data_IF_412170093197
#
_entry.id   IF_412170093197
#
_cell.length_a   1.000
_cell.length_b   1.000
_cell.length_c   1.000
_cell.angle_alpha   90.00
_cell.angle_beta   90.00
_cell.angle_gamma   90.00
#
_symmetry.space_group_name_H-M   'P 1'
#
loop_
_entity.id
_entity.type
_entity.pdbx_description
1 polymer ?
#
# COMPACT_ATOMS: atom_id res chain seq x y z
N UNK A 1 -6.63 15.73 5.12
CA UNK A 1 -6.06 14.52 5.69
C UNK A 1 -4.78 14.43 5.81
N UNK A 2 -3.95 15.39 6.51
CA UNK A 2 -3.07 15.31 6.63
C UNK A 2 -1.89 14.46 6.84
N UNK A 3 -2.27 13.13 7.69
CA UNK A 3 -1.51 12.08 7.78
C UNK A 3 -1.14 11.31 6.84
N UNK A 4 -2.09 11.05 6.34
CA UNK A 4 -2.09 10.51 4.60
C UNK A 4 -1.23 11.03 3.29
N UNK A 5 -1.22 12.17 3.29
CA UNK A 5 -0.60 13.49 2.79
C UNK A 5 1.00 13.01 3.12
N UNK A 6 1.40 12.87 4.47
CA UNK A 6 1.97 12.61 4.45
C UNK A 6 3.03 11.66 4.77
N UNK A 7 2.26 10.06 4.72
CA UNK A 7 2.96 9.01 4.02
C UNK A 7 3.19 9.04 2.76
N UNK A 8 2.21 9.84 2.03
CA UNK A 8 1.84 9.85 0.79
C UNK A 8 3.74 10.05 -0.15
N UNK A 9 4.00 10.83 0.79
CA UNK A 9 5.36 11.55 0.16
C UNK A 9 6.57 10.28 0.70
N UNK A 10 6.51 9.24 1.29
CA UNK A 10 7.91 8.87 1.34
C UNK A 10 7.24 7.53 0.99
N UNK A 11 6.15 7.40 -0.14
CA UNK A 11 6.25 6.10 -1.49
C UNK A 11 7.25 6.20 -2.31
N UNK A 12 8.27 5.60 -2.18
CA UNK A 12 9.04 5.28 -3.64
C UNK A 12 8.75 4.01 -4.74
N UNK A 13 7.34 3.36 -4.27
CA UNK A 13 7.12 2.14 -5.14
C UNK A 13 5.94 2.38 -6.31
N UNK A 14 4.70 3.78 -5.75
CA UNK A 14 4.06 3.79 -7.01
C UNK A 14 3.81 5.16 -6.86
N UNK A 15 3.19 5.49 -8.25
CA UNK A 15 2.91 7.05 -8.40
C UNK A 15 1.71 7.75 -7.32
N UNK A 16 1.83 8.55 -6.48
CA UNK A 16 1.05 8.87 -6.02
C UNK A 16 0.07 10.39 -6.39
N UNK A 17 0.07 10.24 -7.48
CA UNK A 17 -0.92 11.59 -8.56
C UNK A 17 -2.22 11.16 -8.05
N UNK A 18 -2.30 10.13 -8.49
CA UNK A 18 -3.97 9.45 -8.33
C UNK A 18 -4.64 9.81 -6.93
N UNK A 19 -3.63 9.99 -5.63
CA UNK A 19 -4.31 9.86 -4.60
C UNK A 19 -4.03 11.62 -4.31
N UNK A 20 -3.14 12.20 -4.74
CA UNK A 20 -3.12 13.96 -4.55
C UNK A 20 -3.99 14.42 -5.34
N UNK A 21 -5.02 14.15 -6.41
CA UNK A 21 -5.96 14.74 -6.60
C UNK A 21 -7.30 14.31 -6.04
N UNK A 22 -7.37 13.33 -5.92
CA UNK A 22 -8.56 12.82 -4.36
C UNK A 22 -8.10 13.99 -3.33
N UNK A 23 -7.30 13.62 -2.70
CA UNK A 23 -7.06 14.83 -1.55
C UNK A 23 -7.50 16.35 -2.03
N UNK A 24 -7.02 16.92 -3.35
CA UNK A 24 -7.39 18.03 -3.47
C UNK A 24 -8.92 18.65 -3.36
N UNK A 25 -9.48 17.04 -4.07
CA UNK A 25 -11.09 16.91 -4.73
C UNK A 25 -11.90 17.37 -3.00
N UNK A 26 -11.02 16.34 -1.92
CA UNK A 26 -11.63 16.27 -0.35
C UNK A 26 -11.45 18.27 0.13
N UNK A 27 -10.46 18.60 0.04
CA UNK A 27 -10.39 20.20 0.65
C UNK A 27 -10.99 20.87 -0.51
N UNK A 28 -11.16 20.66 -1.89
CA UNK A 28 -12.37 21.87 -2.13
C UNK A 28 -13.74 21.44 -1.79
N UNK A 29 -14.20 20.69 -1.39
CA UNK A 29 -15.83 20.31 -1.53
C UNK A 29 -16.21 19.90 0.09
N UNK A 30 -15.28 19.84 0.89
CA UNK A 30 -15.69 19.49 2.34
C UNK A 30 -16.81 20.04 3.04
N UNK A 31 -16.71 21.46 2.98
CA UNK A 31 -17.82 22.75 3.10
C UNK A 31 -19.06 22.35 2.38
N UNK A 32 -18.75 22.64 0.66
CA UNK A 32 -19.61 22.82 0.04
C UNK A 32 -20.48 21.74 -0.60
N UNK A 33 -19.80 20.60 -0.34
CA UNK A 33 -20.24 19.26 -0.92
C UNK A 33 -19.82 17.74 -0.40
N UNK A 34 -20.29 17.78 1.28
CA UNK A 34 -20.15 16.54 1.55
C UNK A 34 -20.08 15.52 1.39
N UNK A 35 -21.28 15.11 -0.04
CA UNK A 35 -21.40 13.63 -0.52
C UNK A 35 -20.45 13.85 -1.30
N UNK A 36 -19.72 14.51 -2.36
CA UNK A 36 -18.42 14.15 -2.82
C UNK A 36 -17.32 14.03 -2.13
N UNK A 37 -17.13 14.14 -0.72
CA UNK A 37 -16.30 14.45 -0.15
C UNK A 37 -16.10 13.26 0.51
N UNK A 38 -17.17 12.69 1.02
CA UNK A 38 -17.26 11.32 1.36
C UNK A 38 -17.10 10.04 0.62
N UNK A 39 -17.79 10.45 -0.97
CA UNK A 39 -17.22 9.05 -2.06
C UNK A 39 -15.85 9.13 -2.28
N UNK A 40 -15.30 10.63 -2.09
CA UNK A 40 -13.62 10.91 -2.24
C UNK A 40 -13.17 9.88 -1.14
N UNK A 41 -13.06 10.04 -0.09
CA UNK A 41 -13.09 9.34 0.71
C UNK A 41 -13.33 7.85 0.63
N UNK A 42 -14.59 7.26 0.24
CA UNK A 42 -14.27 5.92 -0.53
C UNK A 42 -13.27 5.25 -1.47
N UNK A 43 -13.22 6.12 -2.68
CA UNK A 43 -12.53 5.92 -4.00
C UNK A 43 -10.80 6.07 -2.77
N UNK A 44 -10.61 6.62 -2.18
CA UNK A 44 -9.17 6.48 -1.30
C UNK A 44 -9.02 5.17 -0.54
N UNK A 45 -10.30 4.54 -0.23
CA UNK A 45 -9.98 3.09 0.66
C UNK A 45 -10.00 2.29 -0.31
N UNK A 46 -10.56 2.65 -1.80
CA UNK A 46 -10.82 1.67 -2.76
C UNK A 46 -9.52 1.34 -3.57
N UNK A 47 -8.79 2.58 -3.56
CA UNK A 47 -7.71 2.87 -4.36
C UNK A 47 -6.62 1.97 -3.53
N UNK A 48 -6.41 2.27 -2.47
CA UNK A 48 -4.94 2.18 -1.31
C UNK A 48 -5.13 0.46 -1.51
N UNK A 49 -6.22 -0.07 -0.91
CA UNK A 49 -6.79 -1.11 -0.75
C UNK A 49 -6.71 -2.05 -2.16
N UNK A 50 -6.61 -1.94 -3.23
CA UNK A 50 -6.33 -2.47 -4.65
C UNK A 50 -4.90 -2.25 -4.63
N UNK A 51 -4.24 -1.09 -4.49
CA UNK A 51 -2.60 -1.24 -4.51
C UNK A 51 -1.95 -2.46 -3.46
N UNK A 52 -2.48 -2.01 -2.53
CA UNK A 52 -1.81 -3.51 -1.23
C UNK A 52 -2.04 -4.91 -2.03
N UNK A 53 -3.15 -5.04 -2.58
CA UNK A 53 -2.89 -6.66 -3.07
C UNK A 53 -2.85 -7.03 -4.76
N UNK A 54 -2.50 -5.56 -5.33
CA UNK A 54 -1.75 -5.66 -6.75
C UNK A 54 -0.06 -6.06 -6.02
N UNK A 55 0.48 -5.02 -5.10
CA UNK A 55 2.11 -5.13 -4.72
C UNK A 55 2.04 -6.42 -4.04
N UNK A 56 1.38 -6.56 -2.57
CA UNK A 56 1.88 -8.07 -2.05
C UNK A 56 1.19 -9.14 -2.49
N UNK A 57 0.24 -9.08 -3.06
CA UNK A 57 -0.23 -10.36 -3.79
C UNK A 57 -0.45 -11.01 -5.00
N UNK A 58 0.21 -9.92 -6.04
CA UNK A 58 0.43 -9.65 -7.42
C UNK A 58 -1.06 -9.88 -7.93
N UNK A 59 -2.23 -9.43 -7.48
CA UNK A 59 -3.47 -9.86 -7.63
C UNK A 59 -3.47 -8.98 -9.46
N UNK A 60 -3.82 -9.16 -10.25
CA UNK A 60 -3.86 -8.27 -11.68
C UNK A 60 -5.09 -7.55 -11.60
N UNK A 61 -4.71 -6.70 -12.37
CA UNK A 61 -5.96 -5.71 -12.70
C UNK A 61 -7.26 -5.92 -13.02
N UNK A 62 -7.02 -6.42 -13.66
CA UNK A 62 -8.69 -7.04 -14.32
C UNK A 62 -9.31 -8.20 -13.12
N UNK A 63 -8.93 -8.73 -12.12
CA UNK A 63 -9.57 -9.19 -10.87
C UNK A 63 -10.48 -8.02 -10.48
N UNK A 64 -9.99 -6.74 -10.07
CA UNK A 64 -11.00 -5.91 -9.70
C UNK A 64 -11.92 -5.18 -10.70
N UNK A 65 -11.66 -5.52 -11.75
CA UNK A 65 -12.72 -5.14 -12.90
C UNK A 65 -13.78 -5.95 -13.19
N UNK A 66 -13.61 -7.20 -13.11
CA UNK A 66 -14.49 -8.29 -13.22
C UNK A 66 -15.53 -8.90 -12.29
N UNK A 67 -15.08 -8.32 -11.16
CA UNK A 67 -15.75 -8.58 -10.11
C UNK A 67 -16.26 -7.41 -8.86
N UNK A 68 -17.63 -8.10 -8.93
CA UNK A 68 -18.25 -6.69 -8.01
C UNK A 68 -18.10 -6.67 -6.71
N UNK A 69 -16.58 -6.59 -5.57
CA UNK A 69 -16.68 -6.42 -5.02
C UNK A 69 -16.94 -5.30 -3.79
N UNK A 70 -17.62 -5.80 -2.89
CA UNK A 70 -18.01 -4.65 -1.82
C UNK A 70 -16.75 -3.75 -1.26
N UNK A 71 -16.88 -2.32 -1.06
CA UNK A 71 -15.70 -1.95 -0.40
C UNK A 71 -15.15 -2.38 1.00
N UNK A 72 -16.02 -3.45 1.80
CA UNK A 72 -15.37 -3.86 2.88
C UNK A 72 -14.63 -5.51 2.77
N UNK A 73 -15.07 -5.97 2.02
CA UNK A 73 -14.23 -6.97 1.34
C UNK A 73 -13.01 -7.11 0.99
N UNK A 74 -13.00 -6.06 -0.39
CA UNK A 74 -11.60 -5.47 -0.57
C UNK A 74 -10.63 -5.02 0.06
N UNK A 75 -10.90 -4.53 1.39
CA UNK A 75 -10.42 -3.75 2.67
C UNK A 75 -9.95 -4.95 3.33
N UNK A 76 -11.11 -5.70 3.77
CA UNK A 76 -10.58 -7.38 4.82
C UNK A 76 -9.81 -8.12 4.00
N UNK A 77 -9.42 -8.11 2.42
CA UNK A 77 -8.14 -8.41 1.61
C UNK A 77 -7.14 -8.03 1.33
N UNK A 78 -7.16 -6.68 1.66
CA UNK A 78 -5.71 -5.86 2.05
C UNK A 78 -4.92 -5.80 2.90
N UNK A 79 -5.82 -5.90 4.53
CA UNK A 79 -5.55 -5.78 5.40
C UNK A 79 -5.10 -7.20 5.92
N UNK A 80 -5.59 -8.40 4.91
CA UNK A 80 -5.25 -9.04 5.58
C UNK A 80 -3.66 -9.85 5.03
N UNK A 81 -3.41 -9.46 3.35
CA UNK A 81 -2.63 -9.32 3.19
C UNK A 81 -1.10 -8.76 3.77
N UNK A 82 -1.58 -7.20 4.03
CA UNK A 82 -0.82 -6.81 5.08
C UNK A 82 -0.42 -7.50 6.27
N UNK A 83 -1.52 -8.32 6.91
CA UNK A 83 -1.07 -8.98 8.27
C UNK A 83 -0.22 -10.02 7.66
N UNK A 84 -0.40 -10.91 6.68
CA UNK A 84 0.50 -12.13 6.27
C UNK A 84 1.72 -11.98 5.95
N UNK A 85 2.25 -10.07 5.51
CA UNK A 85 3.68 -10.13 5.11
C UNK A 85 4.40 -9.65 6.46
N UNK A 86 3.39 -9.08 7.38
CA UNK A 86 4.33 -8.64 8.59
C UNK A 86 4.42 -9.93 9.15
N UNK A 87 3.41 -11.03 9.27
CA UNK A 87 4.03 -12.57 9.94
C UNK A 87 4.66 -12.92 9.78
N UNK A 88 4.88 -12.99 8.05
CA UNK A 88 5.82 -13.35 7.25
C UNK A 88 7.70 -12.61 7.65
N UNK A 89 7.39 -11.72 7.76
CA UNK A 89 8.37 -10.85 8.13
C UNK A 89 9.35 -11.22 9.85
N UNK A 90 8.21 -11.87 10.35
CA UNK A 90 8.78 -12.14 12.06
C UNK A 90 9.71 -13.57 11.57
N UNK A 91 9.26 -14.60 10.76
CA UNK A 91 9.64 -15.75 10.72
C UNK A 91 11.40 -15.38 10.17
N UNK A 92 11.99 -14.41 9.72
CA UNK A 92 13.21 -14.17 9.71
C UNK A 92 13.98 -13.78 10.51
N UNK A 93 13.19 -13.38 11.97
CA UNK A 93 14.53 -12.95 12.49
C UNK A 93 13.97 -13.56 14.09
N UNK A 94 15.14 -14.91 13.86
CA UNK A 94 15.01 -15.73 14.82
C UNK A 94 16.51 -15.39 15.89
N UNK A 95 16.56 -14.77 17.21
CA UNK A 95 17.92 -14.69 17.55
C UNK A 95 17.80 -15.40 18.44
N UNK A 96 19.36 -16.23 18.94
CA UNK A 96 19.29 -17.04 19.95
C UNK A 96 18.74 -16.56 21.07
N UNK A 97 18.71 -15.66 21.72
CA UNK A 97 18.17 -15.40 22.74
C UNK A 97 17.22 -14.48 22.97
N UNK A 98 15.77 -15.54 22.43
CA UNK A 98 14.49 -14.88 22.82
C UNK A 98 13.99 -14.24 22.94
N UNK A 99 14.25 -12.68 22.49
CA UNK A 99 13.64 -11.35 22.57
C UNK A 99 12.26 -11.67 21.26
N UNK A 100 11.39 -12.07 21.15
CA UNK A 100 10.46 -11.64 20.30
C UNK A 100 9.46 -10.76 20.87
N UNK A 101 9.02 -9.50 20.99
CA UNK A 101 8.50 -8.66 21.06
C UNK A 101 8.08 -7.49 20.31
N UNK A 102 8.68 -7.08 19.31
CA UNK A 102 8.52 -5.50 18.24
C UNK A 102 6.66 -5.59 17.14
N UNK A 103 6.67 -7.20 17.03
CA UNK A 103 5.50 -7.45 16.07
C UNK A 103 4.51 -8.51 16.19
N UNK A 104 5.15 -9.13 17.20
CA UNK A 104 3.82 -9.75 17.55
C UNK A 104 2.57 -9.43 17.75
N UNK A 105 2.01 -8.54 18.40
CA UNK A 105 1.18 -7.51 18.90
C UNK A 105 0.38 -6.56 17.57
N UNK A 106 0.94 -6.63 16.89
CA UNK A 106 0.74 -5.59 15.50
C UNK A 106 -0.06 -6.06 14.84
N UNK A 107 0.07 -7.41 14.11
CA UNK A 107 -0.52 -8.44 13.51
C UNK A 107 -2.27 -8.29 13.83
N UNK A 108 -2.14 -8.57 15.64
CA UNK A 108 -3.49 -8.56 16.09
C UNK A 108 -3.89 -7.26 16.51
N UNK A 109 -3.10 -6.10 16.64
CA UNK A 109 -3.94 -4.78 16.88
C UNK A 109 -4.68 -4.17 15.03
N UNK A 110 -4.02 -4.66 14.12
CA UNK A 110 -4.25 -4.91 12.83
C UNK A 110 -5.74 -5.05 12.07
N UNK A 111 -6.04 -6.23 12.89
CA UNK A 111 -7.35 -6.58 12.81
C UNK A 111 -8.23 -6.34 14.08
N UNK A 112 -8.25 -5.57 14.85
CA UNK A 112 -9.07 -5.04 16.07
C UNK A 112 -9.42 -3.60 15.49
N UNK A 113 -8.33 -2.71 15.29
CA UNK A 113 -8.13 -1.57 14.39
C UNK A 113 -8.68 -0.90 13.71
N UNK A 114 -8.43 -2.07 12.10
CA UNK A 114 -8.90 -2.07 10.80
C UNK A 114 -9.92 -2.72 10.58
N UNK A 115 -11.24 -2.65 11.39
CA UNK A 115 -12.62 -2.98 11.57
C UNK A 115 -13.06 -2.90 9.81
N UNK A 116 -13.22 -3.99 8.95
CA UNK A 116 -14.49 -4.01 7.85
C UNK A 116 -15.42 -3.09 8.02
N UNK A 117 -16.57 -3.62 9.40
CA UNK A 117 -17.35 -2.86 9.31
C UNK A 117 -17.12 -1.29 9.25
N UNK A 118 -16.32 -1.11 10.20
CA UNK A 118 -16.39 0.57 9.91
C UNK A 118 -16.82 0.89 8.15
N UNK A 119 -15.69 0.38 7.54
CA UNK A 119 -15.66 0.58 5.64
C UNK A 119 -16.64 0.10 5.26
N UNK A 120 -17.62 -0.62 5.75
CA UNK A 120 -18.91 -1.34 5.46
C UNK A 120 -20.16 -0.05 5.43
N UNK A 121 -19.83 0.63 7.01
CA UNK A 121 -21.31 1.72 6.64
C UNK A 121 -20.60 3.25 6.28
N UNK A 122 -19.75 3.57 5.56
CA UNK A 122 -19.25 4.27 4.91
C UNK A 122 -19.51 4.16 3.52
N UNK A 123 -19.84 2.88 3.11
CA UNK A 123 -19.50 2.15 1.95
C UNK A 123 -21.35 2.33 1.79
N UNK A 124 -22.06 2.30 2.87
CA UNK A 124 -23.37 2.32 2.90
C UNK A 124 -24.12 3.72 2.89
N UNK A 125 -23.35 4.50 3.83
CA UNK A 125 -23.73 6.20 3.45
C UNK A 125 -23.75 6.89 2.79
N UNK A 126 -22.27 6.21 1.53
CA UNK A 126 -22.38 6.73 0.06
C UNK A 126 -23.21 6.17 -0.78
N UNK A 127 -23.99 5.09 -1.05
CA UNK A 127 -24.80 4.32 -1.33
C UNK A 127 -26.54 4.94 -1.20
N UNK A 128 -26.80 5.34 0.15
CA UNK A 128 -28.29 5.85 0.79
C UNK A 128 -28.09 7.25 0.27
N UNK A 129 -27.26 7.92 0.69
CA UNK A 129 -26.74 9.68 0.24
C UNK A 129 -26.50 10.15 -0.55
N UNK A 130 -25.18 9.89 -0.76
CA UNK A 130 -24.52 10.29 -2.36
C UNK A 130 -24.82 10.96 -3.42
N UNK A 131 -24.38 11.94 -4.12
CA UNK A 131 -25.12 12.34 -5.34
C UNK A 131 -25.23 11.55 -6.65
N UNK A 132 -24.20 10.73 -6.93
CA UNK A 132 -24.61 9.99 -7.75
C UNK A 132 -24.41 8.29 -7.73
N UNK A 133 -25.25 7.89 -6.98
CA UNK A 133 -25.33 6.65 -6.72
C UNK A 133 -26.15 5.48 -7.83
N UNK A 134 -25.47 3.80 -8.32
CA UNK A 134 -26.39 3.56 -9.09
C UNK A 134 -27.59 2.95 -8.14
N UNK A 135 -28.80 2.89 -8.86
CA UNK A 135 -30.44 2.28 -9.09
C UNK A 135 -31.24 3.49 -7.60
N UNK A 136 -30.87 4.81 -7.84
CA UNK A 136 -31.55 6.23 -7.35
C UNK A 136 -32.88 5.87 -7.05
N UNK A 137 -34.17 6.30 -6.48
CA UNK A 137 -35.05 7.32 -6.64
C UNK A 137 -34.56 8.69 -6.37
N UNK A 138 -35.57 9.53 -7.13
CA UNK A 138 -35.33 10.40 -7.59
C UNK A 138 -35.38 11.70 -6.42
N UNK A 139 -35.73 11.09 -5.15
CA UNK A 139 -35.38 12.07 -3.51
C UNK A 139 -34.60 12.12 -2.81
N UNK A 140 -33.52 12.62 -2.55
CA UNK A 140 -32.82 12.50 -1.52
C UNK A 140 -33.29 12.54 0.01
N UNK A 141 -33.94 11.26 0.51
CA UNK A 141 -34.11 11.76 1.99
C UNK A 141 -33.16 12.01 3.06
N UNK A 142 -32.16 11.88 2.46
CA UNK A 142 -30.99 12.81 3.84
C UNK A 142 -30.11 13.05 3.05
N UNK A 143 -29.58 14.59 3.33
CA UNK A 143 -28.30 15.35 2.77
C UNK A 143 -27.25 14.88 4.31
N UNK A 144 -26.01 15.07 3.86
CA UNK A 144 -24.78 14.90 4.59
C UNK A 144 -24.62 16.31 4.86
N UNK A 145 -24.43 16.74 6.44
CA UNK A 145 -23.49 17.84 6.67
C UNK A 145 -22.02 17.50 6.50
N UNK A 146 -21.78 18.79 6.67
CA UNK A 146 -19.83 19.46 6.85
C UNK A 146 -18.87 18.11 7.80
N UNK A 147 -19.69 18.48 9.33
CA UNK A 147 -19.30 17.50 10.33
C UNK A 147 -19.36 16.06 10.13
N UNK A 148 -20.80 15.37 9.14
CA UNK A 148 -20.45 14.48 9.13
C UNK A 148 -19.27 13.98 8.06
N UNK A 149 -18.64 14.71 7.07
CA UNK A 149 -17.83 14.61 6.18
C UNK A 149 -16.69 14.12 6.80
N UNK A 150 -16.75 15.40 8.07
CA UNK A 150 -14.89 15.70 8.41
C UNK A 150 -15.00 14.43 9.18
N UNK A 151 -15.54 13.94 9.88
CA UNK A 151 -15.94 12.48 10.66
C UNK A 151 -15.26 11.74 9.76
N UNK A 152 -15.99 11.41 8.23
CA UNK A 152 -15.58 10.22 7.59
C UNK A 152 -13.66 10.64 7.10
N UNK A 153 -13.80 11.40 7.02
CA UNK A 153 -12.39 12.52 6.50
C UNK A 153 -11.44 11.36 7.73
N UNK A 154 -11.73 11.86 8.83
CA UNK A 154 -11.15 11.69 10.03
C UNK A 154 -10.65 10.74 10.03
N UNK A 155 -11.67 9.36 10.18
CA UNK A 155 -11.68 7.84 10.30
C UNK A 155 -11.03 7.57 8.68
N UNK A 156 -11.17 7.71 7.97
CA UNK A 156 -10.38 7.70 6.59
C UNK A 156 -8.67 7.97 6.41
N UNK A 157 -8.59 9.25 7.07
CA UNK A 157 -7.04 9.65 7.07
C UNK A 157 -6.21 8.75 8.20
N UNK A 158 -7.04 8.23 9.77
CA UNK A 158 -6.20 7.43 10.41
C UNK A 158 -5.88 5.98 9.90
N UNK A 159 -7.05 5.67 9.67
CA UNK A 159 -7.47 4.14 8.91
C UNK A 159 -5.99 4.15 7.45
N UNK A 160 -6.33 4.71 6.36
CA UNK A 160 -5.39 4.67 5.39
C UNK A 160 -3.72 5.21 5.36
N UNK A 161 -3.55 5.96 6.51
CA UNK A 161 -2.06 6.35 7.00
C UNK A 161 -1.27 5.13 7.63
N UNK A 162 -2.39 4.41 8.01
CA UNK A 162 -1.63 3.41 9.22
C UNK A 162 -1.84 2.22 8.30
N UNK A 163 -2.66 1.48 6.88
CA UNK A 163 -2.24 1.00 6.54
C UNK A 163 -1.29 1.52 5.46
N UNK A 164 -1.08 2.52 4.97
CA UNK A 164 0.18 2.73 4.27
C UNK A 164 1.23 2.93 4.65
N UNK A 165 1.55 3.36 6.22
CA UNK A 165 3.05 3.03 6.68
C UNK A 165 3.23 1.73 7.02
N UNK A 166 2.21 0.86 7.28
CA UNK A 166 2.28 -0.89 7.29
C UNK A 166 2.63 -1.66 6.31
N UNK A 167 2.32 -0.73 4.54
CA UNK A 167 2.44 -1.21 3.57
C UNK A 167 4.27 -0.96 3.33
N UNK A 168 4.53 0.28 3.80
CA UNK A 168 6.21 0.37 3.24
C UNK A 168 6.87 -0.12 4.11
N UNK A 169 6.28 -0.51 5.15
CA UNK A 169 7.22 -1.63 5.99
C UNK A 169 7.39 -2.86 5.96
N UNK A 170 6.41 -3.56 4.90
CA UNK A 170 6.60 -4.87 4.61
C UNK A 170 6.56 -5.24 2.99
N UNK A 171 6.88 -4.00 2.35
CA UNK A 171 7.54 -3.91 0.90
C UNK A 171 8.93 -4.39 1.03
N UNK A 172 9.40 -5.07 0.16
CA UNK A 172 10.82 -5.35 0.12
C UNK A 172 11.59 -3.90 -0.59
N UNK A 173 12.59 -3.75 -0.06
CA UNK A 173 13.47 -2.43 -0.88
C UNK A 173 13.20 -2.59 -2.17
N UNK A 174 12.84 -1.46 -2.48
CA UNK A 174 13.16 -1.27 -4.52
C UNK A 174 14.76 -1.60 -4.16
N UNK A 175 14.86 -2.76 -5.08
CA UNK A 175 16.26 -2.94 -5.21
C UNK A 175 16.70 -2.08 -6.70
N UNK A 176 17.20 -0.52 -6.58
CA UNK A 176 17.45 -0.02 -7.47
C UNK A 176 18.93 -0.70 -7.80
N UNK A 177 19.50 -0.64 -9.40
CA UNK A 177 20.34 -1.09 -9.95
C UNK A 177 21.16 -0.09 -9.05
N UNK A 178 21.27 1.09 -9.39
CA UNK A 178 22.07 2.74 -9.15
C UNK A 178 22.53 2.14 -7.45
N UNK A 179 21.96 1.40 -6.35
CA UNK A 179 22.20 1.26 -4.96
C UNK A 179 23.16 0.37 -5.11
N UNK A 180 23.93 -0.41 -5.75
CA UNK A 180 24.28 -1.20 -5.78
C UNK A 180 25.83 -1.48 -7.13
N UNK A 181 26.98 -0.34 -7.09
CA UNK A 181 27.53 -0.22 -8.33
C UNK A 181 28.75 -1.11 -7.60
N UNK A 182 29.35 -1.57 -6.57
CA UNK A 182 30.28 -2.36 -6.54
C UNK A 182 30.36 -3.82 -6.98
N UNK A 183 28.26 -4.08 -6.37
CA UNK A 183 27.84 -5.67 -7.00
C UNK A 183 28.18 -5.72 -8.38
N UNK A 184 27.59 -4.42 -8.67
CA UNK A 184 27.58 -4.68 -10.51
C UNK A 184 28.54 -4.63 -10.94
N UNK A 185 29.93 -3.82 -10.52
CA UNK A 185 31.08 -3.92 -11.21
C UNK A 185 31.69 -5.51 -11.16
N UNK A 186 31.77 -5.88 -9.83
CA UNK A 186 32.03 -7.38 -9.61
C UNK A 186 31.34 -8.44 -10.66
N UNK A 187 30.05 -8.16 -11.03
CA UNK A 187 28.99 -9.35 -11.93
C UNK A 187 29.61 -8.98 -13.30
N UNK A 188 29.76 -7.54 -13.94
CA UNK A 188 30.62 -7.31 -15.01
C UNK A 188 32.23 -8.05 -15.01
N UNK A 189 32.57 -7.69 -14.04
CA UNK A 189 34.06 -8.31 -14.21
C UNK A 189 34.00 -9.61 -14.56
N UNK A 190 33.57 -10.45 -13.73
CA UNK A 190 33.33 -11.96 -13.59
C UNK A 190 32.88 -12.39 -15.20
N UNK A 191 31.76 -11.78 -15.34
CA UNK A 191 31.04 -12.16 -16.56
C UNK A 191 31.12 -11.18 -17.97
N UNK A 192 32.44 -10.85 -18.26
CA UNK A 192 32.25 -9.94 -19.35
C UNK A 192 31.61 -10.00 -21.30
N UNK A 193 30.76 -9.33 -21.27
CA UNK A 193 29.81 -9.26 -22.45
C UNK A 193 30.41 -8.38 -23.39
N UNK A 194 30.30 -9.21 -24.67
CA UNK A 194 30.77 -8.02 -25.95
C UNK A 194 29.70 -7.02 -26.22
N UNK A 195 30.51 -5.81 -26.55
CA UNK A 195 29.70 -4.59 -26.44
C UNK A 195 29.49 -3.99 -25.14
N UNK A 196 28.74 -2.68 -25.92
CA UNK A 196 28.04 -1.80 -24.74
C UNK A 196 27.24 -2.30 -23.29
N UNK A 197 27.04 -3.63 -23.92
CA UNK A 197 26.24 -4.22 -22.84
C UNK A 197 26.72 -4.56 -21.53
N UNK A 198 26.33 -4.45 -20.09
CA UNK A 198 26.89 -4.56 -18.93
C UNK A 198 25.88 -6.18 -18.61
N UNK A 199 26.76 -7.27 -18.31
CA UNK A 199 25.93 -8.32 -17.88
C UNK A 199 25.32 -8.28 -16.27
N UNK A 200 25.51 -6.86 -15.33
CA UNK A 200 24.94 -7.03 -14.29
C UNK A 200 23.45 -6.38 -14.78
N UNK A 201 23.42 -5.34 -15.57
CA UNK A 201 22.19 -4.27 -16.23
C UNK A 201 21.18 -5.62 -16.54
N UNK A 202 21.95 -6.38 -17.96
CA UNK A 202 20.87 -7.47 -18.30
C UNK A 202 20.39 -8.60 -17.02
N UNK A 203 21.16 -8.66 -16.29
CA UNK A 203 20.55 -9.65 -15.06
C UNK A 203 19.66 -8.88 -14.30
N UNK A 204 19.67 -7.52 -13.91
CA UNK A 204 18.66 -6.76 -13.16
C UNK A 204 17.31 -6.68 -13.71
N UNK A 205 17.60 -5.80 -15.71
CA UNK A 205 16.46 -6.09 -15.81
C UNK A 205 15.91 -6.73 -16.53
N UNK A 206 16.24 -8.11 -16.65
CA UNK A 206 15.54 -9.54 -16.87
C UNK A 206 15.25 -10.81 -16.57
N UNK A 207 16.20 -10.94 -15.34
CA UNK A 207 16.16 -11.88 -14.23
C UNK A 207 16.37 -10.81 -12.47
N UNK A 208 15.22 -10.06 -12.31
CA UNK A 208 15.61 -9.53 -11.02
C UNK A 208 15.49 -10.43 -9.91
N UNK A 209 14.90 -11.40 -9.73
CA UNK A 209 15.27 -12.07 -8.87
C UNK A 209 16.16 -13.04 -8.89
N UNK A 210 17.49 -13.36 -9.75
CA UNK A 210 18.48 -14.15 -9.93
C UNK A 210 19.47 -13.00 -9.26
N UNK A 211 18.95 -11.56 -9.89
CA UNK A 211 20.16 -10.37 -9.74
C UNK A 211 20.10 -10.61 -7.66
N UNK A 212 19.07 -10.32 -7.28
CA UNK A 212 18.93 -10.19 -6.04
C UNK A 212 19.41 -11.24 -5.02
N UNK A 213 19.12 -12.66 -5.56
CA UNK A 213 19.65 -13.73 -4.78
C UNK A 213 21.43 -13.81 -5.21
N UNK A 214 21.91 -13.18 -6.01
CA UNK A 214 23.70 -13.42 -6.32
C UNK A 214 23.84 -11.75 -5.48
N UNK A 215 22.89 -10.59 -5.37
CA UNK A 215 23.45 -9.70 -4.77
C UNK A 215 23.68 -9.85 -3.03
N UNK A 216 22.70 -10.69 -2.83
CA UNK A 216 22.51 -11.36 -1.14
C UNK A 216 23.58 -12.48 -0.75
N UNK A 217 24.24 -13.19 -1.81
CA UNK A 217 25.30 -13.65 -1.89
C UNK A 217 26.52 -13.10 -1.28
N UNK A 218 26.93 -11.72 -2.18
CA UNK A 218 27.97 -11.02 -2.37
C UNK A 218 27.37 -10.54 -0.57
N UNK A 219 26.30 -9.48 -0.57
CA UNK A 219 26.72 -9.19 0.35
C UNK A 219 27.41 -9.88 1.32
N UNK A 220 26.63 -11.33 1.50
CA UNK A 220 27.65 -12.39 2.79
C UNK A 220 28.62 -11.97 2.50
N UNK A 221 29.19 -12.53 1.21
CA UNK A 221 30.95 -12.97 1.36
C UNK A 221 31.70 -11.66 1.40
N UNK A 222 31.53 -10.02 1.18
CA UNK A 222 32.27 -9.40 1.09
C UNK A 222 31.89 -7.95 1.84
N UNK A 223 30.35 -8.31 2.07
CA UNK A 223 29.99 -7.02 3.45
C UNK A 223 29.81 -7.31 5.14
N UNK A 224 30.26 -8.89 5.17
CA UNK A 224 30.27 -8.82 6.99
C UNK A 224 32.00 -8.41 7.12
N UNK A 225 32.06 -7.65 7.99
CA UNK A 225 32.82 -6.96 8.98
C UNK A 225 32.66 -5.95 8.81
N UNK A 226 31.46 -5.03 9.12
CA UNK A 226 31.25 -4.12 10.20
C UNK A 226 30.73 -4.10 11.39
N UNK A 227 30.71 -4.45 12.52
CA UNK A 227 30.42 -4.74 13.66
C UNK A 227 31.87 -4.61 14.72
#
# INVERSE_FOLDING_TARGET
MERFRSELKEARHFDAQYYKELLDTIDNYVAEKPDITIETCKAIIEGLSKLILMELEQTPESYFKNRDLSLSKLFKEARNALKKRIEASRSEIVYEDGIVEKYGNIANILEQLLNPEVVARIGTIRTEHGDISHGRTPLKTQVNDEALAELIIGLTDSMCSYMLTKFHQVQDDVLLYEDNPAFNDYLDEASPMPNTVLYSKALFDQEPQIYRIELGDYKLEFETDEE
#
